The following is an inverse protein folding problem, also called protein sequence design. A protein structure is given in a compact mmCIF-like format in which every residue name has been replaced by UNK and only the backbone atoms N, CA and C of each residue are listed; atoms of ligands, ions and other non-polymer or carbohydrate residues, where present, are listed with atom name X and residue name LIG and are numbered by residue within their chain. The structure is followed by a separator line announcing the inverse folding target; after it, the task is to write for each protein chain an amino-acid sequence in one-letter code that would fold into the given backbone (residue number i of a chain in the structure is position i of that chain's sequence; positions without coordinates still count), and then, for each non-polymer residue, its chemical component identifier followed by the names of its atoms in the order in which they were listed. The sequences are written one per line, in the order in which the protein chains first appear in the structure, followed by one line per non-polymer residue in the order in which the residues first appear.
data_IF_438098966201
#
_entry.id   IF_438098966201
#
_cell.length_a   1.000
_cell.length_b   1.000
_cell.length_c   1.000
_cell.angle_alpha   90.00
_cell.angle_beta   90.00
_cell.angle_gamma   90.00
#
_symmetry.space_group_name_H-M   'P 1'
#
loop_
_entity.id
_entity.type
_entity.pdbx_description
1 polymer ?
#
# COMPACT_ATOMS: atom_id res chain seq x y z
N UNK A 1 13.42 41.57 -27.69
CA UNK A 1 14.99 41.74 -26.31
C UNK A 1 14.73 40.72 -25.93
N UNK A 2 15.91 40.14 -26.28
CA UNK A 2 17.05 38.79 -25.89
C UNK A 2 16.98 39.14 -24.38
N UNK A 3 16.13 38.24 -23.37
CA UNK A 3 16.69 38.19 -21.88
C UNK A 3 18.36 38.05 -21.83
N UNK A 4 19.02 38.61 -20.90
CA UNK A 4 20.63 37.95 -20.60
C UNK A 4 20.42 36.90 -20.18
N UNK A 5 21.80 35.98 -20.22
CA UNK A 5 21.34 34.90 -19.78
C UNK A 5 21.29 34.04 -17.99
N UNK A 6 21.98 36.10 -17.20
CA UNK A 6 22.01 35.52 -16.03
C UNK A 6 20.64 35.52 -15.52
N UNK A 7 19.79 36.53 -16.00
CA UNK A 7 18.23 36.95 -15.99
C UNK A 7 17.40 35.44 -16.29
N UNK A 8 17.84 34.91 -17.53
CA UNK A 8 17.14 33.54 -17.87
C UNK A 8 17.39 32.73 -16.77
N UNK A 9 18.94 32.37 -16.09
CA UNK A 9 19.57 31.66 -15.12
C UNK A 9 18.75 31.74 -13.89
N UNK A 10 18.40 32.89 -13.72
CA UNK A 10 17.49 33.49 -12.18
C UNK A 10 16.10 32.91 -12.62
N UNK A 11 15.68 33.19 -13.46
CA UNK A 11 14.01 32.93 -13.44
C UNK A 11 13.72 31.10 -13.87
N UNK A 12 14.69 30.60 -14.79
CA UNK A 12 14.92 28.82 -14.17
C UNK A 12 14.98 28.42 -12.91
N UNK A 13 16.12 28.92 -12.09
CA UNK A 13 16.10 28.72 -10.62
C UNK A 13 15.12 28.61 -9.75
N UNK A 14 14.71 30.08 -10.07
CA UNK A 14 12.72 30.48 -9.23
C UNK A 14 11.88 29.44 -9.48
N UNK A 15 11.98 28.86 -10.81
CA UNK A 15 10.66 27.95 -11.24
C UNK A 15 11.17 26.65 -11.11
N UNK A 16 12.49 26.03 -11.01
CA UNK A 16 12.63 24.95 -10.41
C UNK A 16 12.38 24.51 -8.55
N UNK A 17 12.91 25.51 -8.14
CA UNK A 17 12.15 25.63 -6.49
C UNK A 17 10.80 25.97 -6.47
N UNK A 18 10.55 27.56 -7.13
CA UNK A 18 9.26 27.57 -6.98
C UNK A 18 7.69 26.57 -7.03
N UNK A 19 8.22 25.68 -8.19
CA UNK A 19 7.15 25.26 -8.87
C UNK A 19 7.02 23.96 -7.73
N UNK A 20 7.56 23.20 -7.50
CA UNK A 20 7.03 22.03 -6.51
C UNK A 20 6.50 22.49 -5.00
N UNK A 21 7.17 24.13 -4.74
CA UNK A 21 6.48 24.41 -3.23
C UNK A 21 4.93 24.67 -3.61
N UNK A 22 5.00 25.33 -4.79
CA UNK A 22 3.50 25.55 -5.39
C UNK A 22 2.42 24.40 -5.52
N UNK A 23 2.82 23.25 -5.94
CA UNK A 23 2.34 22.05 -6.18
C UNK A 23 1.82 21.66 -4.93
N UNK A 24 3.22 21.65 -4.10
CA UNK A 24 2.83 20.62 -2.76
C UNK A 24 1.75 21.74 -1.73
N UNK A 25 2.17 23.61 -1.97
CA UNK A 25 0.96 24.08 -1.40
C UNK A 25 -0.09 23.51 -1.74
N UNK A 26 -0.91 23.51 -2.71
CA UNK A 26 -1.94 23.05 -3.60
C UNK A 26 -2.27 21.98 -3.14
N UNK A 27 -1.60 20.59 -3.06
CA UNK A 27 -2.19 19.49 -2.53
C UNK A 27 -2.41 19.78 -0.80
N UNK A 28 -1.30 20.26 0.06
CA UNK A 28 -1.87 20.71 1.09
C UNK A 28 -2.93 21.56 1.13
N UNK A 29 -3.97 22.24 0.81
CA UNK A 29 -4.56 23.49 0.85
C UNK A 29 -5.98 22.79 0.18
N UNK A 30 -5.72 22.07 -0.85
CA UNK A 30 -7.27 21.08 -1.66
C UNK A 30 -7.23 19.91 -0.61
N UNK A 31 -6.27 19.35 0.43
CA UNK A 31 -6.65 18.60 1.39
C UNK A 31 -7.56 19.14 2.80
N UNK A 32 -7.09 19.99 3.04
CA UNK A 32 -8.17 20.46 4.23
C UNK A 32 -9.82 20.73 3.90
N UNK A 33 -10.33 20.49 2.56
CA UNK A 33 -11.73 20.11 1.62
C UNK A 33 -12.07 18.78 2.81
N UNK A 34 -11.20 18.36 3.63
CA UNK A 34 -11.37 16.66 4.28
C UNK A 34 -11.78 15.35 3.23
N UNK A 35 -11.77 14.48 3.70
CA UNK A 35 -12.44 13.06 2.88
C UNK A 35 -13.62 12.98 2.62
N UNK A 36 -14.00 12.97 1.49
CA UNK A 36 -15.86 12.78 1.06
C UNK A 36 -15.45 11.55 0.97
N UNK A 37 -15.04 10.07 1.98
CA UNK A 37 -15.85 8.85 2.24
C UNK A 37 -16.87 8.76 1.23
N UNK A 38 -17.14 7.49 0.45
CA UNK A 38 -17.99 7.11 -0.27
C UNK A 38 -18.35 5.79 0.93
N UNK A 39 -19.56 6.18 1.27
CA UNK A 39 -20.29 5.38 2.08
C UNK A 39 -21.37 4.74 0.92
N UNK A 40 -21.46 5.18 -0.20
CA UNK A 40 -22.32 4.17 -1.44
C UNK A 40 -21.40 3.38 -1.90
N UNK A 41 -20.19 2.99 -1.79
CA UNK A 41 -19.58 1.76 -1.93
C UNK A 41 -19.62 0.80 -0.86
N UNK A 42 -19.46 0.96 0.23
CA UNK A 42 -20.24 0.08 1.39
C UNK A 42 -21.58 -0.77 1.15
N UNK A 43 -22.38 -0.18 0.19
CA UNK A 43 -23.54 -0.77 -0.12
C UNK A 43 -23.50 -1.92 -1.20
N UNK A 44 -22.14 -2.04 -2.13
CA UNK A 44 -21.85 -2.66 -3.16
C UNK A 44 -21.75 -4.20 -2.80
N UNK A 45 -21.57 -4.99 -3.64
CA UNK A 45 -21.15 -6.24 -3.36
C UNK A 45 -19.95 -6.15 -3.18
N UNK A 46 -19.77 -7.26 -2.41
CA UNK A 46 -18.06 -7.37 -1.52
C UNK A 46 -17.65 -8.59 -2.61
N UNK A 47 -16.33 -8.05 -3.10
CA UNK A 47 -15.94 -8.84 -3.92
C UNK A 47 -14.97 -9.95 -3.80
N UNK A 48 -14.61 -11.30 -4.26
CA UNK A 48 -13.70 -12.32 -3.66
C UNK A 48 -12.34 -11.74 -3.82
N UNK A 49 -11.53 -12.05 -2.25
CA UNK A 49 -10.35 -11.13 -2.17
C UNK A 49 -9.18 -12.44 -1.70
N UNK A 50 -8.13 -11.96 -2.42
CA UNK A 50 -6.87 -12.75 -2.12
C UNK A 50 -6.06 -11.88 -1.00
N UNK A 51 -5.54 -12.01 0.07
CA UNK A 51 -4.38 -11.05 0.70
C UNK A 51 -3.21 -11.56 0.13
N UNK A 52 -1.93 -11.27 -0.81
CA UNK A 52 -0.82 -11.36 -1.07
C UNK A 52 -0.10 -10.51 0.07
N UNK A 53 0.49 -11.85 0.50
CA UNK A 53 1.84 -11.40 1.70
C UNK A 53 3.53 -11.75 1.36
N UNK A 54 4.09 -10.96 0.58
CA UNK A 54 5.40 -11.19 0.77
C UNK A 54 5.92 -11.52 2.08
N UNK A 55 6.82 -11.96 2.00
CA UNK A 55 7.52 -12.48 3.18
C UNK A 55 9.20 -12.84 3.73
N UNK A 56 9.91 -12.16 4.15
CA UNK A 56 11.60 -12.82 4.16
C UNK A 56 12.13 -12.09 5.70
N UNK A 57 12.41 -13.97 6.17
CA UNK A 57 12.54 -13.32 7.75
C UNK A 57 12.07 -12.67 8.71
N UNK A 58 10.63 -12.73 8.44
CA UNK A 58 9.53 -11.97 9.30
C UNK A 58 9.23 -12.91 10.65
N UNK A 59 9.63 -14.21 11.02
CA UNK A 59 9.12 -14.87 12.17
C UNK A 59 8.70 -14.51 13.12
N UNK A 60 9.21 -13.20 13.57
CA UNK A 60 8.50 -12.32 14.59
C UNK A 60 7.79 -11.66 14.78
N UNK A 61 7.32 -10.92 13.78
CA UNK A 61 5.93 -10.27 13.38
C UNK A 61 4.89 -11.13 12.63
N UNK A 62 5.07 -11.83 11.76
CA UNK A 62 4.30 -12.59 10.70
C UNK A 62 2.81 -13.08 11.52
N UNK A 63 3.06 -13.67 12.32
CA UNK A 63 1.60 -14.24 13.39
C UNK A 63 0.80 -13.51 13.99
N UNK A 64 1.49 -12.04 14.24
CA UNK A 64 0.81 -10.82 14.86
C UNK A 64 0.37 -10.60 13.90
N UNK A 65 0.51 -10.38 12.80
CA UNK A 65 -0.18 -9.33 11.58
C UNK A 65 -1.26 -10.17 11.37
N UNK A 66 -1.08 -11.59 11.04
CA UNK A 66 -1.95 -12.56 10.38
C UNK A 66 -3.36 -12.76 11.23
N UNK A 67 -2.85 -12.65 12.83
CA UNK A 67 -3.60 -12.56 13.80
C UNK A 67 -4.86 -11.20 13.85
N UNK A 68 -4.49 -10.72 13.48
CA UNK A 68 -5.44 -8.78 12.93
C UNK A 68 -6.20 -9.22 11.26
N UNK A 69 -5.47 -10.41 10.65
CA UNK A 69 -5.77 -10.00 9.19
C UNK A 69 -7.35 -10.86 9.18
N UNK A 70 -6.67 -12.13 9.42
CA UNK A 70 -7.76 -13.51 9.32
C UNK A 70 -9.28 -13.73 9.34
N UNK A 71 -9.00 -12.86 10.72
CA UNK A 71 -10.83 -12.33 10.82
C UNK A 71 -11.20 -11.33 10.58
N UNK A 72 -10.86 -10.55 9.20
CA UNK A 72 -11.19 -9.70 8.52
C UNK A 72 -11.80 -10.32 7.23
N UNK A 73 -11.42 -11.43 7.07
CA UNK A 73 -11.49 -12.38 5.88
C UNK A 73 -13.39 -13.01 5.55
N UNK A 74 -13.50 -12.82 4.68
CA UNK A 74 -15.18 -12.96 4.30
C UNK A 74 -15.06 -14.63 4.29
N UNK A 75 -16.21 -14.83 4.01
CA UNK A 75 -16.18 -16.64 3.05
C UNK A 75 -15.77 -16.89 1.70
N UNK A 76 -14.65 -17.50 1.68
CA UNK A 76 -13.88 -17.35 0.07
C UNK A 76 -12.91 -16.69 -0.35
N UNK A 77 -12.69 -15.90 0.87
CA UNK A 77 -11.69 -14.95 1.39
C UNK A 77 -9.88 -15.89 1.29
N UNK A 78 -9.12 -15.62 1.29
CA UNK A 78 -7.73 -16.09 1.39
C UNK A 78 -6.35 -15.02 1.75
N UNK A 79 -6.06 -15.12 2.69
CA UNK A 79 -4.51 -14.79 2.75
C UNK A 79 -3.19 -16.36 2.24
N UNK A 80 -2.37 -15.69 1.26
CA UNK A 80 -1.22 -16.32 0.33
C UNK A 80 0.20 -15.76 1.20
N UNK A 81 0.99 -16.35 1.98
CA UNK A 81 2.01 -16.01 2.33
C UNK A 81 3.18 -16.85 1.31
N UNK A 82 4.11 -15.33 0.46
CA UNK A 82 5.01 -15.87 0.18
C UNK A 82 6.34 -15.64 0.49
N UNK A 83 6.67 -17.42 1.12
CA UNK A 83 8.03 -17.17 2.17
C UNK A 83 9.32 -17.20 1.20
N UNK A 84 9.94 -16.00 0.86
CA UNK A 84 10.98 -16.33 -0.07
C UNK A 84 12.09 -15.77 0.47
N UNK A 85 12.96 -16.80 -0.06
CA UNK A 85 13.94 -16.99 0.51
C UNK A 85 14.48 -17.08 2.05
N UNK A 86 13.23 -17.48 2.96
CA UNK A 86 13.37 -17.69 4.40
C UNK A 86 14.68 -18.28 4.92
N UNK A 87 15.00 -18.24 5.98
CA UNK A 87 16.08 -19.40 6.47
C UNK A 87 15.46 -19.64 8.08
N UNK A 88 14.87 -18.70 8.65
CA UNK A 88 13.98 -18.53 9.89
C UNK A 88 12.33 -19.69 9.51
N UNK A 89 11.72 -19.43 10.86
CA UNK A 89 10.66 -19.86 11.00
C UNK A 89 9.17 -19.44 10.45
N UNK A 90 9.51 -18.32 9.35
CA UNK A 90 8.51 -17.66 8.87
C UNK A 90 7.44 -18.20 8.28
N UNK A 91 7.72 -19.16 7.40
CA UNK A 91 6.25 -20.43 6.76
C UNK A 91 5.66 -21.09 7.54
N UNK A 92 6.55 -21.58 8.59
CA UNK A 92 5.50 -22.72 9.89
C UNK A 92 4.76 -21.72 10.53
N UNK A 93 4.83 -20.48 11.16
CA UNK A 93 4.33 -19.54 11.42
C UNK A 93 3.31 -19.38 10.99
N UNK A 94 3.65 -18.80 9.54
CA UNK A 94 2.23 -18.68 8.67
C UNK A 94 1.40 -19.29 8.71
N UNK A 95 1.60 -20.85 8.54
CA UNK A 95 0.77 -21.14 8.22
C UNK A 95 0.54 -21.77 9.21
N UNK A 96 0.63 -21.91 10.61
CA UNK A 96 0.09 -22.21 11.95
C UNK A 96 -1.00 -21.02 12.22
N UNK A 97 -0.80 -19.63 12.03
CA UNK A 97 -2.13 -18.79 11.80
C UNK A 97 -2.95 -18.82 10.89
N UNK A 98 -2.96 -19.96 10.05
CA UNK A 98 -4.17 -20.18 9.01
C UNK A 98 -3.83 -19.48 7.48
N UNK A 99 -2.83 -18.98 7.72
CA UNK A 99 -2.70 -18.45 5.87
C UNK A 99 -2.30 -19.66 5.21
N UNK A 100 -2.44 -19.30 3.90
CA UNK A 100 -1.76 -20.16 2.92
C UNK A 100 -0.46 -19.96 2.45
N UNK A 101 0.33 -20.89 2.43
CA UNK A 101 1.84 -20.82 2.16
C UNK A 101 2.50 -21.16 1.26
N UNK A 102 3.23 -20.37 0.40
CA UNK A 102 3.95 -20.85 -0.56
C UNK A 102 5.52 -20.29 -0.65
N UNK A 103 6.92 -21.77 -0.89
CA UNK A 103 7.88 -20.96 -0.73
C UNK A 103 8.44 -21.13 -2.02
N UNK A 104 9.59 -19.86 -2.05
CA UNK A 104 10.20 -19.42 -3.23
C UNK A 104 11.73 -19.52 -2.54
N UNK A 105 12.13 -20.20 -3.61
CA UNK A 105 14.06 -20.49 -3.38
C UNK A 105 14.30 -20.38 -4.31
N UNK A 106 14.87 -18.64 -4.66
CA UNK A 106 15.92 -18.28 -5.74
C UNK A 106 16.40 -17.11 -5.67
N UNK A 107 17.88 -17.59 -5.24
CA UNK A 107 18.86 -16.80 -4.59
C UNK A 107 19.59 -15.55 -5.91
N UNK A 108 19.12 -16.17 -6.94
CA UNK A 108 19.38 -15.12 -8.04
C UNK A 108 18.18 -13.85 -8.48
N UNK A 109 17.74 -14.41 -8.45
CA UNK A 109 15.99 -13.02 -8.39
C UNK A 109 15.42 -12.92 -7.08
N UNK A 110 15.80 -11.96 -6.32
CA UNK A 110 15.83 -11.73 -4.97
C UNK A 110 14.89 -10.28 -5.05
N UNK A 111 14.01 -10.13 -4.09
CA UNK A 111 13.31 -8.88 -4.03
C UNK A 111 11.88 -9.17 -3.78
N UNK A 112 11.13 -8.33 -3.16
CA UNK A 112 9.66 -8.15 -3.18
C UNK A 112 8.75 -8.36 -4.32
N UNK A 113 9.31 -8.23 -5.51
CA UNK A 113 8.90 -7.65 -7.15
C UNK A 113 8.80 -9.16 -7.50
N UNK A 114 9.82 -10.12 -7.02
CA UNK A 114 9.86 -11.40 -7.41
C UNK A 114 8.67 -12.27 -6.77
N UNK A 115 9.02 -12.03 -5.45
CA UNK A 115 7.86 -12.73 -4.55
C UNK A 115 6.56 -12.42 -4.96
N UNK A 116 6.09 -11.20 -4.87
CA UNK A 116 4.50 -10.90 -5.66
C UNK A 116 4.45 -11.61 -6.63
N UNK A 117 5.29 -11.18 -8.07
CA UNK A 117 5.02 -12.67 -9.45
C UNK A 117 4.76 -13.69 -9.36
N UNK A 118 5.71 -14.39 -7.78
CA UNK A 118 5.30 -15.95 -7.63
C UNK A 118 3.94 -15.84 -6.95
N UNK A 119 3.97 -15.21 -6.29
CA UNK A 119 2.28 -15.14 -5.72
C UNK A 119 0.86 -14.90 -6.26
N UNK A 120 1.31 -14.19 -7.29
CA UNK A 120 0.29 -13.77 -8.44
C UNK A 120 -0.37 -14.70 -9.38
N UNK A 121 1.23 -15.68 -9.54
CA UNK A 121 1.43 -16.73 -10.54
C UNK A 121 0.46 -17.81 -9.43
N UNK A 122 0.54 -18.09 -8.78
CA UNK A 122 0.07 -18.97 -7.60
C UNK A 122 -1.72 -18.35 -7.40
N UNK A 123 -2.06 -17.67 -7.15
CA UNK A 123 -3.03 -16.92 -7.43
C UNK A 123 -4.21 -17.19 -8.62
N UNK A 124 -3.17 -17.30 -9.74
CA UNK A 124 -3.71 -17.83 -10.91
C UNK A 124 -4.69 -18.64 -10.93
N UNK A 125 -4.50 -20.08 -10.18
CA UNK A 125 -5.03 -21.33 -10.20
C UNK A 125 -6.51 -21.10 -9.60
N UNK A 126 -6.48 -20.59 -8.73
CA UNK A 126 -7.72 -20.11 -8.69
C UNK A 126 -8.18 -18.15 -8.13
N UNK A 127 -8.22 -17.47 -9.61
CA UNK A 127 -8.12 -16.31 -9.55
C UNK A 127 -9.47 -15.42 -8.79
N UNK A 128 -8.57 -14.16 -7.86
CA UNK A 128 -9.66 -14.26 -7.17
C UNK A 128 -10.33 -12.26 -7.37
N UNK A 129 -11.27 -11.89 -7.67
CA UNK A 129 -11.68 -10.76 -7.79
C UNK A 129 -10.35 -9.43 -7.69
N UNK A 130 -10.25 -9.16 -6.49
CA UNK A 130 -9.13 -8.22 -5.84
C UNK A 130 -7.79 -8.99 -5.48
N UNK A 131 -7.28 -8.48 -5.56
CA UNK A 131 -5.72 -8.79 -4.48
C UNK A 131 -5.55 -7.68 -4.25
N UNK A 132 -5.40 -7.92 -2.77
CA UNK A 132 -4.42 -7.13 -1.58
C UNK A 132 -2.96 -7.20 -1.17
N UNK A 133 -2.23 -6.48 -1.67
CA UNK A 133 -0.86 -6.64 -1.58
C UNK A 133 -0.58 -5.59 0.12
N UNK A 134 -0.12 -7.09 1.35
CA UNK A 134 0.27 -6.48 2.68
C UNK A 134 1.11 -7.15 3.02
N UNK A 135 2.61 -6.52 3.45
CA UNK A 135 4.08 -6.85 4.12
C UNK A 135 3.30 -6.96 5.63
N UNK A 136 4.47 -8.20 5.93
CA UNK A 136 3.72 -8.97 6.82
C UNK A 136 4.43 -8.30 8.22
N UNK A 137 4.75 -7.40 8.49
CA UNK A 137 4.94 -6.00 9.02
C UNK A 137 3.83 -5.33 9.73
N UNK A 138 2.82 -5.35 8.63
CA UNK A 138 1.67 -4.63 8.79
C UNK A 138 0.96 -4.67 9.90
N UNK A 139 0.38 -3.42 10.84
CA UNK A 139 -1.27 -3.19 11.49
C UNK A 139 -1.99 -3.15 10.39
N UNK A 140 -3.16 -4.06 10.06
CA UNK A 140 -4.36 -3.70 9.44
C UNK A 140 -5.15 -3.80 10.47
N UNK A 141 -5.98 -2.58 10.03
CA UNK A 141 -6.99 -2.19 11.23
C UNK A 141 -8.07 -2.64 10.94
N UNK A 142 -8.71 -3.13 11.54
CA UNK A 142 -10.60 -3.24 11.19
C UNK A 142 -11.38 -3.09 10.28
N UNK A 143 -11.87 -3.84 9.37
CA UNK A 143 -12.84 -3.25 8.53
C UNK A 143 -11.85 -2.90 7.56
N UNK A 144 -10.54 -2.59 7.14
CA UNK A 144 -9.54 -2.41 6.41
C UNK A 144 -9.94 -3.04 5.38
N UNK A 145 -9.55 -3.90 5.21
CA UNK A 145 -9.67 -5.46 4.00
C UNK A 145 -11.19 -5.13 3.06
N UNK A 146 -12.50 -5.11 4.15
CA UNK A 146 -13.57 -4.66 3.22
C UNK A 146 -13.50 -3.39 2.29
N UNK A 147 -13.31 -2.87 3.25
CA UNK A 147 -13.71 -1.43 2.44
C UNK A 147 -12.49 -0.86 1.26
N UNK A 148 -11.41 -1.74 1.40
CA UNK A 148 -10.27 -1.77 0.19
C UNK A 148 -10.70 -2.57 -0.91
N UNK A 149 -11.31 -3.72 -0.43
CA UNK A 149 -12.31 -4.39 -1.96
C UNK A 149 -13.09 -3.86 -2.59
N UNK A 150 -13.91 -3.14 -1.86
CA UNK A 150 -15.06 -2.71 -2.23
C UNK A 150 -15.11 -1.29 -2.97
N UNK A 151 -14.12 -0.50 -2.48
CA UNK A 151 -13.13 0.90 -3.17
C UNK A 151 -12.60 0.10 -4.33
N UNK A 152 -12.05 -0.79 -4.49
CA UNK A 152 -11.17 -1.41 -5.57
C UNK A 152 -11.73 -1.93 -6.39
N UNK A 153 -13.11 -2.72 -6.60
CA UNK A 153 -13.97 -3.27 -7.43
C UNK A 153 -15.20 -2.39 -7.94
N UNK A 154 -15.39 -1.64 -7.32
CA UNK A 154 -16.36 0.01 -7.63
C UNK A 154 -15.67 0.60 -8.39
N UNK A 155 -14.31 0.79 -8.46
CA UNK A 155 -13.49 1.93 -9.38
C UNK A 155 -12.83 0.98 -10.39
N UNK A 156 -12.98 -0.61 -10.40
CA UNK A 156 -11.93 -1.29 -11.34
C UNK A 156 -10.52 -0.48 -11.62
N UNK A 157 -9.65 -0.05 -10.58
CA UNK A 157 -8.84 0.47 -10.27
C UNK A 157 -8.34 0.20 -9.11
N UNK A 158 -6.48 0.36 -9.19
CA UNK A 158 -5.59 -0.07 -8.14
C UNK A 158 -5.94 0.88 -7.23
N UNK A 159 -6.12 1.14 -5.54
CA UNK A 159 -6.75 1.41 -4.62
C UNK A 159 -5.22 1.58 -3.31
N UNK A 160 -5.24 2.76 -3.00
CA UNK A 160 -4.21 2.60 -1.90
C UNK A 160 -4.73 2.88 -0.88
N UNK A 161 -4.77 2.14 0.38
CA UNK A 161 -4.94 2.45 2.04
C UNK A 161 -4.24 3.69 2.71
N UNK A 162 -4.32 4.37 3.48
CA UNK A 162 -4.20 5.62 4.57
C UNK A 162 -2.82 4.36 4.81
N UNK A 163 -1.73 4.28 4.66
CA UNK A 163 -0.62 3.74 5.42
C UNK A 163 0.17 5.00 6.15
N UNK A 164 0.57 4.77 7.40
CA UNK A 164 0.93 5.67 8.52
C UNK A 164 1.97 5.14 9.50
N UNK A 165 3.25 5.84 9.67
CA UNK A 165 4.29 4.96 10.33
C UNK A 165 3.53 5.47 11.91
N UNK A 166 3.79 4.17 12.43
CA UNK A 166 3.20 4.34 14.11
C UNK A 166 5.12 4.22 14.73
N UNK A 167 5.06 5.45 14.99
CA UNK A 167 6.30 5.88 15.88
C UNK A 167 5.71 5.57 17.71
N UNK A 168 6.41 4.91 18.24
CA UNK A 168 6.55 4.54 19.50
C UNK A 168 7.16 6.45 20.22
N UNK A 169 6.43 6.03 21.30
CA UNK A 169 6.24 7.98 22.13
C UNK A 169 8.19 8.09 22.72
N UNK A 170 8.50 6.96 22.78
CA UNK A 170 10.03 6.46 22.94
C UNK A 170 11.11 6.98 22.06
N UNK A 171 10.50 7.48 20.73
CA UNK A 171 11.68 7.80 19.42
C UNK A 171 12.00 9.65 19.41
N UNK A 172 11.81 10.52 20.52
CA UNK A 172 11.83 11.84 20.90
C UNK A 172 11.88 12.89 19.36
N UNK A 173 12.44 13.61 19.77
CA UNK A 173 11.81 14.92 18.26
C UNK A 173 12.22 14.23 17.04
N UNK A 174 13.09 13.40 16.62
CA UNK A 174 13.46 12.89 15.26
C UNK A 174 12.42 11.83 15.29
N UNK A 175 11.86 11.32 16.03
CA UNK A 175 10.76 10.08 15.33
C UNK A 175 9.51 10.87 15.92
N UNK A 176 8.96 11.75 16.35
CA UNK A 176 8.29 13.21 15.62
C UNK A 176 8.21 13.55 14.48
N UNK A 177 9.27 14.04 13.80
CA UNK A 177 9.27 14.79 12.87
C UNK A 177 9.64 13.78 11.56
N UNK A 178 9.84 12.45 11.77
CA UNK A 178 9.64 11.42 10.75
C UNK A 178 8.26 11.23 10.50
N UNK A 179 7.20 11.30 11.82
CA UNK A 179 5.97 10.61 11.78
C UNK A 179 5.15 11.32 11.35
N UNK A 180 5.80 12.69 10.95
CA UNK A 180 4.68 14.05 10.84
C UNK A 180 5.34 14.24 9.27
N UNK A 181 6.16 14.12 8.63
CA UNK A 181 6.60 14.25 7.62
C UNK A 181 5.94 12.95 6.88
N UNK A 182 5.92 11.77 7.50
CA UNK A 182 5.38 10.64 6.79
C UNK A 182 3.56 11.02 6.79
N UNK A 183 2.85 11.72 7.48
CA UNK A 183 1.66 11.58 7.25
C UNK A 183 1.53 13.17 6.52
N UNK A 184 2.65 14.06 5.78
CA UNK A 184 2.59 14.77 4.91
C UNK A 184 2.37 13.68 4.08
N UNK A 185 3.53 12.96 3.37
CA UNK A 185 3.51 12.24 2.06
C UNK A 185 2.45 11.30 2.31
N UNK A 186 1.76 10.74 3.18
CA UNK A 186 0.72 9.60 3.01
C UNK A 186 -0.66 9.51 2.81
N UNK A 187 -0.79 11.23 3.55
CA UNK A 187 -1.95 11.39 4.10
C UNK A 187 -2.76 13.28 3.00
N UNK A 188 -1.92 13.58 3.92
CA UNK A 188 -2.39 14.95 3.13
C UNK A 188 -2.20 15.48 1.81
N UNK A 189 -0.61 14.57 1.40
CA UNK A 189 -0.40 14.78 -0.19
C UNK A 189 -1.77 13.88 -0.98
N UNK A 190 -1.80 12.24 -0.86
CA UNK A 190 -2.60 11.62 -1.51
C UNK A 190 -3.70 12.54 -1.72
N UNK A 191 -4.43 12.96 -0.40
CA UNK A 191 -5.78 13.29 0.33
C UNK A 191 -6.05 14.65 -0.86
N UNK A 192 -4.64 15.26 -0.93
CA UNK A 192 -4.92 16.82 -2.24
C UNK A 192 -4.81 16.44 -3.33
N UNK A 193 -4.48 15.42 -4.27
CA UNK A 193 -4.42 14.81 -4.87
C UNK A 193 -5.60 14.39 -5.92
N UNK A 194 -6.16 13.43 -4.50
CA UNK A 194 -7.56 12.71 -5.01
C UNK A 194 -8.40 13.93 -5.17
N UNK A 195 -8.38 14.75 -4.15
CA UNK A 195 -9.16 15.97 -4.33
C UNK A 195 -9.24 16.76 -5.58
N UNK A 196 -8.24 16.88 -6.21
CA UNK A 196 -7.99 17.75 -7.36
C UNK A 196 -8.29 16.41 -8.82
N UNK A 197 -8.84 15.22 -8.67
CA UNK A 197 -8.64 14.32 -9.59
C UNK A 197 -7.49 13.50 -10.10
N UNK A 198 -6.91 13.64 -9.58
CA UNK A 198 -5.21 12.75 -10.14
C UNK A 198 -5.17 11.47 -8.80
N UNK A 199 -4.66 10.98 -9.69
CA UNK A 199 -4.01 9.63 -9.19
C UNK A 199 -2.81 9.75 -7.88
N UNK A 200 -2.91 8.99 -6.86
CA UNK A 200 -2.18 8.89 -5.56
C UNK A 200 -0.82 8.06 -6.24
N UNK A 201 0.27 8.24 -5.64
CA UNK A 201 1.30 7.38 -5.82
C UNK A 201 1.09 5.72 -4.77
N UNK A 202 1.07 4.51 -5.22
CA UNK A 202 0.95 3.37 -4.60
C UNK A 202 2.43 3.20 -3.91
N UNK A 203 2.27 2.92 -2.68
CA UNK A 203 3.27 2.37 -1.37
C UNK A 203 3.67 1.09 -1.41
N UNK A 204 3.25 0.19 -1.92
CA UNK A 204 3.81 -0.88 -2.27
C UNK A 204 2.96 -1.81 -1.11
N UNK A 205 2.68 -1.50 0.18
CA UNK A 205 1.50 -2.26 1.06
C UNK A 205 -0.17 -1.10 0.99
N UNK A 206 -0.82 -2.15 1.36
CA UNK A 206 -2.34 -1.69 1.71
C UNK A 206 -2.41 -1.67 0.19
N UNK A 207 -2.39 -1.78 -0.94
CA UNK A 207 -2.77 -1.76 -2.31
C UNK A 207 -3.71 -2.41 -2.50
N UNK A 208 -4.53 -2.28 -3.05
CA UNK A 208 -5.71 -2.88 -3.88
C UNK A 208 -5.45 -3.22 -5.40
N UNK A 209 -5.88 -4.03 -6.13
CA UNK A 209 -5.46 -4.46 -6.96
C UNK A 209 -6.96 -5.09 -7.61
N UNK A 210 -7.45 -5.13 -8.86
CA UNK A 210 -8.70 -5.96 -9.71
C UNK A 210 -7.45 -6.49 -10.22
N UNK A 211 -7.66 -7.97 -10.16
CA UNK A 211 -7.43 -9.19 -10.83
C UNK A 211 -6.84 -8.79 -12.28
N UNK A 212 -7.92 -7.94 -12.64
CA UNK A 212 -7.16 -7.47 -14.28
C UNK A 212 -6.06 -6.75 -14.28
N UNK A 213 -5.78 -6.06 -13.66
CA UNK A 213 -4.50 -5.21 -13.33
C UNK A 213 -3.11 -6.06 -13.40
N UNK A 214 -3.63 -6.81 -12.62
CA UNK A 214 -2.05 -8.27 -11.94
C UNK A 214 -2.07 -9.45 -12.29
N UNK A 215 -2.52 -9.65 -13.50
CA UNK A 215 -2.55 -10.97 -14.52
C UNK A 215 -1.93 -10.73 -15.56
N UNK A 216 -1.25 -10.13 -15.78
CA UNK A 216 -0.16 -10.07 -17.37
C UNK A 216 1.31 -10.11 -16.61
#
# INVERSE_FOLDING_TARGET
ATMDPITSAGFAFIALVGLPVVVLFLQVFVALRGDRGSEAVLLRARPRVAVLMPAHDEAEVIEQTLRRLIPQLAPGDRVLVVADNCTDNTAVLALSAGAQVVRRLDFERRGKSYALEFGVRHLALDAPEVVIVIDADCHVEPGAIDVLARECAARDRPVQSLYLMHSPEANGLPGQVAAFAWRVKNWVRPLGLRNLGFACQLMGTGTAFPWSAVQH
#
